data_IF_151322036183
#
_entry.id   IF_151322036183
#
_cell.length_a   1.000
_cell.length_b   1.000
_cell.length_c   1.000
_cell.angle_alpha   90.00
_cell.angle_beta   90.00
_cell.angle_gamma   90.00
#
_symmetry.space_group_name_H-M   'P 1'
#
loop_
_entity.id
_entity.type
_entity.pdbx_description
1 polymer ?
#
# COMPACT_ATOMS: atom_id res chain seq x y z
N UNK A 1 -0.27 5.04 3.57
CA UNK A 1 -1.08 4.91 4.87
C UNK A 1 -1.60 3.25 5.53
N UNK A 2 -2.27 2.58 4.47
CA UNK A 2 -2.20 1.51 5.46
C UNK A 2 -1.35 0.93 6.10
N UNK A 3 -0.30 0.63 5.47
CA UNK A 3 0.89 -0.10 5.75
C UNK A 3 1.61 1.24 7.09
N UNK A 4 1.84 1.97 7.14
CA UNK A 4 2.02 3.07 8.47
C UNK A 4 1.02 2.39 9.56
N UNK A 5 -0.28 2.84 9.33
CA UNK A 5 -0.94 2.25 10.29
C UNK A 5 -0.97 1.38 11.04
N UNK A 6 -0.44 0.17 10.04
CA UNK A 6 -0.65 -1.30 10.58
C UNK A 6 0.84 -1.32 11.66
N UNK A 7 1.70 -0.98 11.04
CA UNK A 7 3.05 -1.21 11.52
C UNK A 7 3.11 -0.11 13.60
N UNK A 8 2.15 1.19 13.20
CA UNK A 8 1.60 1.68 14.58
C UNK A 8 0.71 0.67 15.29
N UNK A 9 0.61 -0.23 15.00
CA UNK A 9 -0.55 -0.47 15.83
C UNK A 9 -2.16 -0.03 15.58
N UNK A 10 -1.99 1.01 14.76
CA UNK A 10 -3.47 1.94 15.00
C UNK A 10 -4.31 1.41 14.03
N UNK A 11 -4.13 0.42 13.30
CA UNK A 11 -5.09 -0.02 12.04
C UNK A 11 -6.38 -0.90 12.59
N UNK A 12 -6.49 -1.41 13.49
CA UNK A 12 -7.69 -0.77 14.06
C UNK A 12 -8.59 -0.32 15.35
N UNK A 13 -8.03 1.14 15.00
CA UNK A 13 -8.85 1.86 15.38
C UNK A 13 -8.69 3.35 14.49
N UNK A 14 -8.35 2.98 13.42
CA UNK A 14 -8.22 3.91 12.02
C UNK A 14 -9.30 3.29 11.15
N UNK A 15 -10.13 4.12 10.68
CA UNK A 15 -11.13 3.53 9.68
C UNK A 15 -10.37 4.61 7.73
N UNK A 16 -10.16 3.94 7.02
CA UNK A 16 -9.52 4.31 5.79
C UNK A 16 -10.62 4.63 4.76
N UNK A 17 -11.06 6.01 4.28
CA UNK A 17 -11.63 6.06 3.41
C UNK A 17 -10.87 6.83 2.14
N UNK A 18 -11.01 6.16 0.99
CA UNK A 18 -9.93 6.53 -0.52
C UNK A 18 -10.77 7.02 -1.12
N UNK A 19 -11.19 8.07 -1.79
CA UNK A 19 -12.09 8.73 -2.59
C UNK A 19 -11.42 8.99 -3.50
N UNK A 20 -11.66 9.57 -4.74
CA UNK A 20 -11.35 10.36 -5.84
C UNK A 20 -12.23 10.64 -6.95
N UNK A 21 -12.45 11.10 -8.19
CA UNK A 21 -13.40 11.45 -9.07
C UNK A 21 -12.88 10.68 -10.04
N UNK A 22 -12.31 9.67 -10.60
CA UNK A 22 -12.12 9.29 -11.33
C UNK A 22 -12.84 7.63 -10.95
N UNK A 23 -13.27 7.18 -11.51
CA UNK A 23 -14.30 5.87 -11.32
C UNK A 23 -13.43 4.68 -11.64
N UNK A 24 -12.91 4.99 -12.79
CA UNK A 24 -11.52 3.92 -13.39
C UNK A 24 -10.75 3.62 -12.12
N UNK A 25 -9.97 4.73 -11.58
CA UNK A 25 -8.63 4.60 -10.83
C UNK A 25 -9.70 4.09 -9.61
N UNK A 26 -10.51 4.27 -8.73
CA UNK A 26 -11.36 3.21 -7.54
C UNK A 26 -11.42 2.20 -8.14
N UNK A 27 -11.86 1.60 -9.43
CA UNK A 27 -11.95 0.30 -10.18
C UNK A 27 -11.06 -0.28 -9.87
N UNK A 28 -9.25 0.26 -10.34
CA UNK A 28 -8.28 -0.12 -10.17
C UNK A 28 -7.73 -0.34 -8.93
N UNK A 29 -7.87 0.90 -7.67
CA UNK A 29 -7.35 0.87 -6.54
C UNK A 29 -8.09 -0.65 -6.08
N UNK A 30 -9.40 -0.86 -6.17
CA UNK A 30 -10.25 -1.81 -5.40
C UNK A 30 -9.66 -3.56 -5.48
N UNK A 31 -9.17 -3.50 -6.93
CA UNK A 31 -8.74 -4.71 -7.77
C UNK A 31 -7.41 -5.25 -6.26
N UNK A 32 -6.37 -3.55 -5.83
CA UNK A 32 -4.74 -3.43 -5.25
C UNK A 32 -3.99 -4.62 -6.44
N UNK A 33 -4.10 -5.02 -7.52
CA UNK A 33 -2.93 -5.19 -8.17
C UNK A 33 -2.47 -4.18 -8.74
N UNK A 34 -0.70 -4.34 -8.88
CA UNK A 34 0.28 -3.41 -9.61
C UNK A 34 1.10 -4.56 -10.38
N UNK A 35 2.02 -3.61 -11.16
CA UNK A 35 2.33 -4.57 -11.97
C UNK A 35 3.84 -4.60 -11.41
N UNK A 36 4.43 -5.48 -11.09
CA UNK A 36 5.95 -6.82 -10.43
C UNK A 36 7.08 -5.55 -11.20
N UNK A 37 6.88 -4.51 -12.25
CA UNK A 37 7.88 -3.97 -12.55
C UNK A 37 8.14 -2.83 -11.86
N UNK A 38 7.01 -2.54 -11.03
CA UNK A 38 6.91 -1.15 -9.93
C UNK A 38 7.15 -1.75 -8.67
N UNK A 39 7.21 -2.91 -8.29
CA UNK A 39 7.33 -3.08 -6.95
C UNK A 39 8.65 -3.03 -6.69
N UNK A 40 9.95 -2.90 -7.42
CA UNK A 40 10.95 -2.40 -6.76
C UNK A 40 11.12 -0.78 -6.58
N UNK A 41 10.56 0.20 -7.52
CA UNK A 41 10.84 1.20 -7.27
C UNK A 41 9.76 1.25 -5.81
N UNK A 42 8.63 0.83 -5.69
CA UNK A 42 7.93 0.62 -4.74
C UNK A 42 8.84 0.47 -2.99
N UNK A 43 9.39 -0.67 -3.10
CA UNK A 43 10.51 -1.41 -2.04
C UNK A 43 11.44 -0.36 -1.80
N UNK A 44 12.14 0.37 -2.84
CA UNK A 44 13.11 1.76 -2.57
C UNK A 44 12.43 2.77 -2.06
N UNK A 45 11.37 2.94 -2.34
CA UNK A 45 10.67 4.49 -1.41
C UNK A 45 10.20 3.67 -0.25
N UNK A 46 9.35 2.53 0.31
CA UNK A 46 9.34 1.52 1.51
C UNK A 46 10.37 2.00 2.06
N UNK A 47 11.52 1.74 2.18
CA UNK A 47 12.95 2.08 2.72
C UNK A 47 13.40 2.81 3.00
N UNK A 48 13.44 3.88 2.09
CA UNK A 48 13.86 5.24 2.01
C UNK A 48 12.97 6.43 3.09
N UNK A 49 11.43 5.65 3.19
CA UNK A 49 10.68 6.37 4.45
C UNK A 49 10.91 5.84 5.63
N UNK A 50 11.51 4.90 5.78
CA UNK A 50 11.93 4.64 7.24
C UNK A 50 10.83 2.89 7.46
N UNK A 51 10.32 2.28 6.71
CA UNK A 51 9.85 0.87 6.38
C UNK A 51 10.84 0.24 7.57
N UNK A 52 9.98 -0.31 8.91
CA UNK A 52 10.60 -1.52 9.68
C UNK A 52 10.60 -2.57 9.32
N UNK A 53 9.72 -3.22 8.43
CA UNK A 53 9.78 -4.66 7.65
C UNK A 53 10.36 -5.04 6.48
N UNK A 54 10.21 -5.61 5.51
CA UNK A 54 10.05 -6.23 4.06
C UNK A 54 9.24 -5.89 3.21
N UNK A 55 8.74 -5.08 2.23
CA UNK A 55 8.03 -4.35 1.07
C UNK A 55 7.05 -5.65 1.29
N UNK A 56 7.69 -6.66 0.66
CA UNK A 56 7.14 -8.15 0.42
C UNK A 56 6.02 -8.30 1.73
N UNK A 57 6.12 -7.80 2.76
CA UNK A 57 5.45 -8.32 3.67
C UNK A 57 3.79 -7.81 3.41
N UNK A 58 3.95 -7.09 2.68
CA UNK A 58 2.68 -6.41 2.21
C UNK A 58 1.54 -6.38 1.35
N UNK A 59 2.45 -7.26 0.21
CA UNK A 59 1.48 -7.57 -0.90
C UNK A 59 1.66 -8.93 -1.09
N UNK A 60 0.98 -9.47 -2.18
CA UNK A 60 1.57 -11.45 -2.41
C UNK A 60 1.40 -11.24 -4.32
N UNK A 61 2.05 -12.30 -4.64
CA UNK A 61 2.36 -12.54 -6.06
C UNK A 61 1.86 -14.01 -6.32
N UNK A 62 0.44 -13.74 -7.26
CA UNK A 62 0.25 -14.70 -8.11
C UNK A 62 0.73 -15.17 -9.19
#
# INVERSE_FOLDING_TARGET
MAILLAEEGMKKRCQMYATDMNEMVLGQARKGIYPIKAARAYSEKYQKAGGRYSFSDYYTTD
#
